data_IF_118766841755
#
_entry.id   IF_118766841755
#
_cell.length_a   1.000
_cell.length_b   1.000
_cell.length_c   1.000
_cell.angle_alpha   90.00
_cell.angle_beta   90.00
_cell.angle_gamma   90.00
#
_symmetry.space_group_name_H-M   'P 1'
#
loop_
_entity.id
_entity.type
_entity.pdbx_description
1 polymer ?
#
# COMPACT_ATOMS: atom_id res chain seq x y z
N UNK A 1 6.66 -6.01 9.90
CA UNK A 1 7.01 -4.70 9.95
C UNK A 1 7.06 -4.33 11.20
N UNK A 2 7.94 -3.82 12.01
CA UNK A 2 8.09 -4.07 13.93
C UNK A 2 6.61 -2.78 14.14
N UNK A 3 5.96 -2.74 15.09
CA UNK A 3 4.42 -1.88 15.32
C UNK A 3 5.30 -0.27 15.63
N UNK A 4 6.79 -0.67 16.52
CA UNK A 4 7.15 0.82 16.78
C UNK A 4 7.74 1.45 15.28
N UNK A 5 7.44 1.03 13.97
CA UNK A 5 8.16 1.95 13.12
C UNK A 5 6.55 2.13 11.96
N UNK A 6 5.72 1.81 12.46
CA UNK A 6 4.28 2.33 11.30
C UNK A 6 4.16 3.55 12.36
N UNK A 7 4.05 3.60 13.27
CA UNK A 7 3.97 5.60 13.25
C UNK A 7 4.84 6.63 13.19
N UNK A 8 6.22 6.45 12.80
CA UNK A 8 7.13 6.72 11.84
C UNK A 8 6.92 6.74 10.68
N UNK A 9 6.65 5.67 9.74
CA UNK A 9 5.81 6.05 8.84
C UNK A 9 4.73 6.65 8.11
N UNK A 10 3.73 6.53 9.08
CA UNK A 10 2.99 7.50 9.27
C UNK A 10 3.28 9.13 9.14
N UNK A 11 4.13 9.44 10.25
CA UNK A 11 4.52 10.80 10.66
C UNK A 11 5.78 11.05 8.78
N UNK A 12 6.41 10.24 8.57
CA UNK A 12 7.32 10.48 7.74
C UNK A 12 6.01 10.83 6.14
N UNK A 13 5.54 10.15 5.76
CA UNK A 13 4.37 10.03 4.86
C UNK A 13 3.51 11.39 4.95
N UNK A 14 2.89 11.75 5.97
CA UNK A 14 2.63 13.02 6.43
C UNK A 14 3.49 14.28 6.07
N UNK A 15 4.80 14.34 6.37
CA UNK A 15 5.32 15.25 6.46
C UNK A 15 5.78 15.72 4.73
N UNK A 16 6.21 14.31 3.93
CA UNK A 16 6.41 14.80 2.44
C UNK A 16 5.13 14.85 1.53
N UNK A 17 4.05 14.71 2.50
CA UNK A 17 2.90 15.18 2.04
C UNK A 17 2.54 16.64 2.37
N UNK A 18 2.39 17.07 2.99
CA UNK A 18 2.76 18.74 3.52
C UNK A 18 3.52 19.18 2.55
N UNK A 19 4.71 18.67 2.30
CA UNK A 19 5.74 19.40 1.52
C UNK A 19 5.60 19.37 0.12
N UNK A 20 4.51 18.38 -0.40
CA UNK A 20 4.06 18.21 -2.38
C UNK A 20 3.56 18.93 -2.27
N UNK A 21 2.08 19.23 -1.27
CA UNK A 21 0.91 19.93 -1.26
C UNK A 21 0.72 20.98 -1.09
N UNK A 22 1.74 21.33 0.62
CA UNK A 22 1.35 22.76 1.07
C UNK A 22 -0.13 22.36 2.29
N UNK A 23 -0.55 21.07 2.19
CA UNK A 23 -2.08 21.18 2.71
C UNK A 23 -1.42 20.24 4.32
N UNK A 24 -2.05 20.75 5.16
CA UNK A 24 -2.65 19.65 6.61
C UNK A 24 -3.45 18.69 6.46
N UNK A 25 -3.14 17.55 6.55
CA UNK A 25 -4.17 16.11 7.12
C UNK A 25 -4.47 16.29 8.12
N UNK A 26 -6.57 16.65 8.10
CA UNK A 26 -6.97 16.97 9.03
C UNK A 26 -7.94 16.02 8.86
N UNK A 27 -8.11 14.61 10.11
CA UNK A 27 -9.39 13.66 10.16
C UNK A 27 -10.01 14.54 11.47
N UNK A 28 -11.29 14.68 10.48
CA UNK A 28 -12.30 15.05 11.60
C UNK A 28 -13.45 13.34 11.62
N UNK A 29 -12.58 12.23 12.23
CA UNK A 29 -13.19 11.00 12.74
C UNK A 29 -13.30 10.63 14.15
N UNK A 30 -14.02 10.85 14.28
CA UNK A 30 -14.41 9.92 16.19
C UNK A 30 -12.84 8.96 16.07
N UNK A 31 -12.23 9.05 16.97
CA UNK A 31 -10.71 7.97 17.44
C UNK A 31 -11.51 6.88 17.79
N UNK A 32 -12.97 6.29 18.57
CA UNK A 32 -13.20 5.16 18.58
C UNK A 32 -13.91 4.39 17.64
N UNK A 33 -14.34 5.41 16.16
CA UNK A 33 -14.64 4.43 15.14
C UNK A 33 -13.54 4.15 14.19
N UNK A 34 -12.35 5.49 14.55
CA UNK A 34 -11.12 5.05 13.58
C UNK A 34 -10.35 3.55 13.92
N UNK A 35 -10.23 3.34 15.93
CA UNK A 35 -10.08 2.43 15.76
C UNK A 35 -10.71 0.79 15.62
N UNK A 36 -12.23 0.62 15.38
CA UNK A 36 -12.60 -0.20 14.74
C UNK A 36 -12.61 -0.15 13.62
N UNK A 37 -12.24 0.23 12.56
CA UNK A 37 -12.36 0.49 11.03
C UNK A 37 -10.85 -0.14 10.78
N UNK A 38 -9.97 0.44 12.05
CA UNK A 38 -8.55 -0.04 11.33
C UNK A 38 -8.29 -1.59 11.92
N UNK A 39 -9.24 -2.20 13.19
CA UNK A 39 -9.10 -3.40 13.58
C UNK A 39 -9.52 -3.98 12.39
N UNK A 40 -10.80 -3.44 11.77
CA UNK A 40 -11.63 -4.38 10.82
C UNK A 40 -11.27 -4.38 9.42
N UNK A 41 -10.09 -3.65 8.90
CA UNK A 41 -9.09 -3.37 7.88
C UNK A 41 -7.69 -4.40 7.81
N UNK A 42 -7.96 -4.33 9.19
CA UNK A 42 -6.29 -5.48 9.27
C UNK A 42 -6.90 -6.30 9.01
N UNK A 43 -8.05 -7.03 9.84
CA UNK A 43 -8.36 -8.42 9.50
C UNK A 43 -8.95 -8.86 8.05
N UNK A 44 -9.78 -7.51 6.98
CA UNK A 44 -9.69 -7.87 5.85
C UNK A 44 -8.67 -8.35 5.11
N UNK A 45 -7.75 -7.33 5.77
CA UNK A 45 -6.44 -7.69 4.65
C UNK A 45 -5.65 -8.85 4.92
N UNK A 46 -5.80 -9.69 6.05
CA UNK A 46 -5.19 -10.92 6.38
C UNK A 46 -6.29 -11.77 5.67
N UNK A 47 -7.33 -11.47 5.80
CA UNK A 47 -8.60 -12.60 5.04
C UNK A 47 -8.22 -12.31 3.58
N UNK A 48 -7.85 -11.83 2.94
CA UNK A 48 -7.58 -11.25 1.41
C UNK A 48 -6.42 -11.85 0.97
N UNK A 49 -5.24 -11.48 2.13
CA UNK A 49 -4.28 -12.10 1.74
C UNK A 49 -3.99 -13.79 1.96
N UNK A 50 -4.84 -14.74 2.97
CA UNK A 50 -4.86 -15.40 3.22
C UNK A 50 -5.66 -16.55 2.04
N UNK A 51 -6.70 -15.69 0.97
CA UNK A 51 -7.74 -16.57 0.11
C UNK A 51 -6.79 -16.50 -1.16
N UNK A 52 -5.91 -15.23 -1.64
CA UNK A 52 -5.12 -15.84 -2.63
C UNK A 52 -4.24 -16.18 -2.79
N UNK A 53 -3.24 -16.44 -1.29
CA UNK A 53 -2.35 -17.12 -1.15
C UNK A 53 -2.64 -18.48 -0.77
N UNK A 54 -3.76 -19.13 -0.66
CA UNK A 54 -4.37 -20.39 -0.68
C UNK A 54 -4.63 -20.60 -2.31
N UNK A 55 -5.05 -20.31 -3.21
CA UNK A 55 -5.17 -20.21 -4.21
C UNK A 55 -4.41 -20.48 -5.50
N UNK A 56 -3.24 -19.50 -5.08
CA UNK A 56 -2.22 -19.84 -5.78
C UNK A 56 -1.09 -20.61 -5.38
N UNK A 57 -1.17 -21.31 -3.85
CA UNK A 57 -0.01 -22.18 -3.13
C UNK A 57 -1.32 -23.93 -4.02
N UNK A 58 -2.31 -23.56 -4.25
CA UNK A 58 -2.96 -24.97 -5.00
C UNK A 58 -2.78 -25.03 -6.35
N UNK A 59 -2.69 -23.85 -7.00
CA UNK A 59 -2.15 -23.36 -8.58
C UNK A 59 -0.91 -24.29 -8.78
N UNK A 60 0.25 -23.76 -7.28
CA UNK A 60 1.50 -24.45 -7.37
C UNK A 60 2.08 -25.78 -7.19
N UNK A 61 0.31 -26.40 -6.92
CA UNK A 61 0.55 -28.32 -6.66
C UNK A 61 0.45 -28.78 -8.26
N UNK A 62 -0.35 -27.94 -8.96
CA UNK A 62 -0.66 -28.79 -10.71
C UNK A 62 0.43 -28.86 -11.39
N UNK A 63 0.95 -30.37 -11.54
CA UNK A 63 2.28 -30.32 -12.76
C UNK A 63 2.09 -29.63 -14.05
N UNK A 64 2.63 -28.94 -14.70
CA UNK A 64 2.61 -28.05 -16.15
C UNK A 64 1.71 -27.03 -15.74
N UNK A 65 1.31 -26.80 -15.13
CA UNK A 65 0.42 -25.36 -14.30
C UNK A 65 1.15 -24.65 -13.04
N UNK A 66 2.27 -25.16 -12.47
CA UNK A 66 3.33 -24.96 -11.25
C UNK A 66 3.86 -23.73 -12.38
N UNK A 67 4.35 -23.93 -13.73
CA UNK A 67 5.45 -23.08 -14.28
C UNK A 67 5.09 -21.94 -14.70
N UNK A 68 3.97 -21.47 -14.74
CA UNK A 68 3.41 -20.01 -13.96
C UNK A 68 3.18 -19.37 -12.76
N UNK A 69 3.54 -20.47 -11.67
CA UNK A 69 3.24 -20.13 -10.32
C UNK A 69 3.66 -18.87 -9.90
N UNK A 70 5.73 -19.08 -10.28
CA UNK A 70 6.34 -18.40 -9.55
C UNK A 70 5.99 -16.37 -10.50
N UNK A 71 5.57 -16.41 -11.33
CA UNK A 71 5.07 -14.97 -12.21
C UNK A 71 3.96 -14.41 -11.67
N UNK A 72 2.86 -15.46 -10.96
CA UNK A 72 1.79 -15.26 -10.36
C UNK A 72 2.00 -14.76 -8.88
N UNK A 73 2.95 -15.28 -8.43
CA UNK A 73 3.75 -14.94 -7.19
C UNK A 73 4.16 -14.24 -6.96
N UNK A 74 4.97 -13.72 -8.21
CA UNK A 74 5.73 -12.19 -8.28
C UNK A 74 4.57 -11.28 -8.01
N UNK A 75 3.61 -11.28 -9.31
CA UNK A 75 2.58 -10.22 -9.62
C UNK A 75 1.74 -9.67 -8.04
N UNK A 76 1.46 -11.09 -7.17
CA UNK A 76 0.66 -10.84 -6.17
C UNK A 76 1.35 -10.41 -4.98
N UNK A 77 2.65 -10.89 -5.06
CA UNK A 77 4.01 -9.88 -3.89
C UNK A 77 3.85 -8.58 -3.96
N UNK A 78 4.22 -8.11 -5.54
CA UNK A 78 4.15 -7.12 -5.85
C UNK A 78 2.66 -5.80 -5.70
N UNK A 79 1.82 -6.68 -6.09
CA UNK A 79 0.16 -6.26 -5.55
C UNK A 79 0.19 -5.83 -3.91
N UNK A 80 0.57 -6.87 -2.92
CA UNK A 80 0.71 -6.78 -1.83
C UNK A 80 1.59 -5.51 -1.43
N UNK A 81 3.07 -5.20 -1.80
CA UNK A 81 4.04 -4.60 -1.13
C UNK A 81 3.46 -3.25 -1.89
N UNK A 82 2.86 -2.93 -2.72
CA UNK A 82 1.80 -1.70 -3.49
C UNK A 82 1.16 -1.30 -1.84
N UNK A 83 0.04 -2.15 -1.67
CA UNK A 83 -1.34 -2.31 -0.72
C UNK A 83 -0.33 -1.47 0.81
N UNK A 84 0.86 -2.40 1.04
CA UNK A 84 1.36 -1.72 2.31
C UNK A 84 2.00 -0.70 2.25
N UNK A 85 2.72 -0.42 1.04
CA UNK A 85 3.47 0.84 1.32
C UNK A 85 1.76 1.83 1.04
N UNK A 86 1.03 1.84 0.45
CA UNK A 86 -0.10 2.76 -0.02
C UNK A 86 -0.68 3.20 1.58
N UNK A 87 -0.86 2.41 1.94
CA UNK A 87 -1.71 2.02 3.66
C UNK A 87 -1.26 3.41 4.19
N UNK A 88 0.02 4.01 4.21
CA UNK A 88 0.72 5.03 5.15
C UNK A 88 -0.08 6.63 4.38
N UNK A 89 0.17 7.06 3.12
CA UNK A 89 -0.30 7.91 2.80
C UNK A 89 -1.95 7.53 2.60
N UNK A 90 -2.96 6.92 2.29
CA UNK A 90 -4.26 6.59 2.09
C UNK A 90 -4.84 6.52 3.71
N UNK A 91 -4.06 5.98 4.60
CA UNK A 91 -4.62 5.75 6.46
C UNK A 91 -4.31 7.09 6.23
N UNK A 92 -3.73 7.88 6.41
CA UNK A 92 -3.77 9.34 6.96
C UNK A 92 -4.95 10.16 6.59
N UNK A 93 -5.57 9.98 5.24
CA UNK A 93 -6.73 10.32 4.65
C UNK A 93 -7.93 9.15 5.42
N UNK A 94 -7.78 8.38 6.49
CA UNK A 94 -8.79 7.67 6.82
C UNK A 94 -9.66 6.37 6.01
N UNK A 95 -8.28 6.52 5.05
CA UNK A 95 -8.96 4.89 4.17
C UNK A 95 -9.03 3.40 4.50
N UNK A 96 -10.04 3.43 4.76
CA UNK A 96 -10.33 1.70 5.18
C UNK A 96 -9.51 0.90 4.45
N UNK A 97 -9.28 -0.23 4.35
CA UNK A 97 -8.28 -1.80 3.66
C UNK A 97 -9.23 -1.67 2.07
N UNK A 98 -10.77 -1.58 1.80
CA UNK A 98 -11.73 -1.83 0.79
C UNK A 98 -11.27 -0.35 0.05
N UNK A 99 -11.16 0.93 0.78
CA UNK A 99 -11.19 1.88 -0.60
C UNK A 99 -9.47 1.72 -1.08
N UNK A 100 -8.59 1.42 -0.16
CA UNK A 100 -7.45 2.04 -0.50
C UNK A 100 -7.08 0.77 -1.59
N UNK A 101 -7.57 -0.83 -1.22
CA UNK A 101 -7.68 -1.87 -2.68
C UNK A 101 -9.06 -1.05 -3.95
N UNK A 102 -9.79 -0.67 -3.34
CA UNK A 102 -10.40 -0.26 -4.66
C UNK A 102 -9.54 0.99 -5.70
N UNK A 103 -9.25 1.99 -5.20
CA UNK A 103 -8.50 3.32 -5.23
C UNK A 103 -7.10 2.62 -6.07
N UNK A 104 -6.09 1.99 -5.56
CA UNK A 104 -4.89 1.01 -6.54
C UNK A 104 -5.48 0.04 -7.54
N UNK A 105 -6.92 -0.64 -7.61
CA UNK A 105 -7.35 -1.18 -8.44
C UNK A 105 -7.72 -0.29 -9.69
N UNK A 106 -7.90 0.76 -9.36
CA UNK A 106 -7.95 2.12 -10.89
C UNK A 106 -6.78 2.33 -11.66
N UNK A 107 -5.97 2.22 -11.25
CA UNK A 107 -4.44 1.93 -11.58
C UNK A 107 -3.33 0.47 -11.55
N UNK A 108 -4.05 -0.31 -11.51
CA UNK A 108 -3.17 -1.11 -11.42
C UNK A 108 -1.97 -1.61 -11.88
N UNK A 109 -1.53 -0.94 -13.44
CA UNK A 109 -0.31 -1.10 -14.05
C UNK A 109 0.64 -0.04 -12.94
N UNK A 110 0.33 1.02 -12.28
CA UNK A 110 1.01 1.58 -11.69
C UNK A 110 1.15 1.44 -10.41
N UNK A 111 0.50 0.67 -9.61
CA UNK A 111 0.79 -0.03 -8.66
C UNK A 111 1.37 -1.23 -8.60
N UNK A 112 0.91 -2.04 -9.41
CA UNK A 112 2.21 -3.23 -9.33
C UNK A 112 3.38 -2.76 -10.35
N UNK A 113 3.80 -2.00 -11.25
CA UNK A 113 4.62 -1.37 -11.11
C UNK A 113 5.62 -0.86 -10.03
N UNK A 114 4.99 0.03 -9.25
CA UNK A 114 5.51 0.36 -7.74
C UNK A 114 6.27 -1.05 -7.22
N UNK A 115 4.99 -1.77 -6.61
CA UNK A 115 5.19 -2.76 -5.94
C UNK A 115 6.14 -3.86 -6.25
N UNK A 116 6.54 -3.82 -7.78
CA UNK A 116 7.55 -4.76 -8.36
C UNK A 116 8.83 -3.90 -8.21
N UNK A 117 9.38 -2.85 -8.27
CA UNK A 117 10.27 -1.68 -7.84
C UNK A 117 10.42 -2.18 -6.19
N UNK A 118 9.79 -2.11 -5.56
CA UNK A 118 10.55 -2.22 -4.44
C UNK A 118 10.25 -4.01 -3.91
N UNK A 119 9.94 -4.48 -4.67
CA UNK A 119 10.14 -5.97 -4.37
C UNK A 119 11.55 -6.54 -4.76
N UNK A 120 12.19 -5.77 -5.61
CA UNK A 120 13.38 -5.72 -6.23
C UNK A 120 14.29 -5.26 -5.38
N UNK A 121 13.98 -4.04 -4.70
CA UNK A 121 14.87 -3.37 -3.61
C UNK A 121 15.09 -4.20 -2.60
N UNK A 122 13.76 -4.87 -2.13
CA UNK A 122 14.24 -5.71 -0.99
C UNK A 122 14.68 -7.21 -0.85
N UNK A 123 14.73 -7.41 -1.87
CA UNK A 123 15.94 -8.39 -2.55
C UNK A 123 17.07 -8.22 -2.61
N UNK A 124 17.86 -7.15 -2.43
CA UNK A 124 18.76 -6.63 -2.75
C UNK A 124 19.35 -6.78 -0.77
N UNK A 125 20.23 -7.50 -0.14
CA UNK A 125 20.62 -6.95 1.06
C UNK A 125 20.74 -5.54 1.28
N UNK A 126 21.38 -4.79 0.16
CA UNK A 126 22.16 -3.22 0.82
C UNK A 126 21.18 -3.06 0.47
N UNK A 127 20.17 -2.61 -0.59
CA UNK A 127 18.80 -1.78 -0.88
C UNK A 127 18.20 -2.05 -0.02
N UNK A 128 17.72 -3.19 0.83
CA UNK A 128 16.84 -3.32 1.71
C UNK A 128 16.97 -2.41 2.97
N UNK A 129 18.28 -1.79 3.13
CA UNK A 129 18.36 -0.97 4.19
C UNK A 129 17.60 0.11 4.51
N UNK A 130 17.47 0.48 3.16
CA UNK A 130 16.61 1.72 2.29
C UNK A 130 15.67 1.41 1.94
N UNK A 131 15.50 0.32 1.45
CA UNK A 131 13.71 0.21 0.68
C UNK A 131 12.99 0.49 1.70
N UNK A 132 12.73 0.56 2.69
CA UNK A 132 11.27 1.28 3.92
C UNK A 132 11.14 3.05 3.73
N UNK A 133 12.40 3.33 3.87
CA UNK A 133 12.18 4.90 3.81
C UNK A 133 11.98 5.55 2.48
N UNK A 134 12.71 4.56 1.85
CA UNK A 134 12.04 4.93 -0.31
C UNK A 134 10.70 4.88 -0.39
N UNK A 135 10.56 3.48 -0.67
CA UNK A 135 9.33 3.52 -0.51
C UNK A 135 8.25 4.09 0.04
N UNK A 136 8.41 4.62 1.44
CA UNK A 136 7.17 5.35 1.93
C UNK A 136 6.77 6.82 0.91
N UNK A 137 8.34 7.18 0.83
CA UNK A 137 8.75 8.61 -0.25
C UNK A 137 7.99 8.18 -1.24
N UNK A 138 7.82 7.23 -2.08
CA UNK A 138 7.75 7.15 -3.15
C UNK A 138 6.03 6.65 -3.46
N UNK A 139 5.66 5.92 -2.45
CA UNK A 139 4.08 5.47 -2.25
C UNK A 139 3.75 7.32 -2.24
N UNK A 140 3.50 7.86 -1.23
CA UNK A 140 3.32 9.45 -0.78
C UNK A 140 3.43 10.01 -2.26
N UNK A 141 4.48 10.12 -2.63
CA UNK A 141 4.75 10.64 -3.87
C UNK A 141 3.39 10.20 -5.31
N UNK A 142 3.51 9.63 -5.03
CA UNK A 142 2.46 8.69 -6.66
C UNK A 142 1.10 9.01 -5.86
N UNK A 143 0.78 8.59 -4.55
CA UNK A 143 -0.78 8.84 -4.01
C UNK A 143 -1.66 10.34 -4.32
N UNK A 144 0.37 11.62 -4.08
CA UNK A 144 -0.51 13.09 -4.62
C UNK A 144 -0.34 13.23 -5.84
N UNK A 145 0.52 12.47 -6.62
CA UNK A 145 0.49 12.83 -7.79
C UNK A 145 -0.59 11.68 -9.13
N UNK A 146 -1.19 10.43 -8.58
CA UNK A 146 -1.89 9.79 -9.03
C UNK A 146 -3.17 9.15 -8.51
N UNK A 147 -2.72 9.07 -7.29
CA UNK A 147 -4.12 8.37 -6.52
C UNK A 147 -4.77 9.23 -5.88
N UNK A 148 -5.03 10.32 -5.39
CA UNK A 148 -5.14 11.60 -4.75
C UNK A 148 -6.34 12.14 -6.35
N UNK A 149 -7.83 11.91 -5.75
CA UNK A 149 -8.72 12.56 -6.67
C UNK A 149 -8.39 14.07 -6.67
N UNK A 150 -8.46 15.10 -7.30
CA UNK A 150 -8.77 16.65 -6.86
C UNK A 150 -10.05 16.33 -6.39
N UNK A 151 -9.69 16.97 -5.11
CA UNK A 151 -11.02 18.03 -4.25
C UNK A 151 -9.99 18.83 -3.99
N UNK A 152 -9.48 19.29 -5.09
CA UNK A 152 -8.76 20.91 -4.73
C UNK A 152 -9.80 21.60 -5.89
N UNK A 153 -10.86 22.73 -4.76
CA UNK A 153 -11.44 23.41 -6.11
C UNK A 153 -10.53 24.41 -6.27
N UNK A 154 -10.20 24.69 -7.85
CA UNK A 154 -9.68 26.24 -8.30
C UNK A 154 -10.24 27.34 -8.03
N UNK A 155 -10.08 27.92 -6.90
CA UNK A 155 -10.70 28.83 -6.53
C UNK A 155 -10.02 29.70 -7.69
N UNK A 156 -11.07 30.26 -8.75
CA UNK A 156 -10.94 31.97 -9.43
C UNK A 156 -11.43 32.73 -8.56
#
# INVERSE_FOLDING_TARGET
DSIIAAPFNALMSEKIEIELTGKAVTSNVSFARMAIDAIGSQLRKLVYIMFWALGLFLVSLIPVVNLVAPVLWIVFGSWLLSLEYFDYPMGNHDLVFAEQKKRLGERRGIALGFGGVVMIMTSIPIVNFFAMPVAVAGATLLWVEQFQSDSVPTET
#
